data_IF_763555568738
#
_entry.id   IF_763555568738
#
_cell.length_a   1.000
_cell.length_b   1.000
_cell.length_c   1.000
_cell.angle_alpha   90.00
_cell.angle_beta   90.00
_cell.angle_gamma   90.00
#
_symmetry.space_group_name_H-M   'P 1'
#
loop_
_entity.id
_entity.type
_entity.pdbx_description
1 polymer ?
#
# COMPACT_ATOMS: atom_id res chain seq x y z
N UNK A 1 39.09 -8.85 7.41
CA UNK A 1 38.24 -8.29 6.44
C UNK A 1 37.03 -7.51 7.34
N UNK A 2 36.49 -6.29 7.13
CA UNK A 2 35.75 -5.14 8.06
C UNK A 2 34.17 -5.50 6.92
N UNK A 3 33.64 -6.59 7.66
CA UNK A 3 32.25 -6.98 7.71
C UNK A 3 31.01 -5.76 8.05
N UNK A 4 31.38 -4.45 7.68
CA UNK A 4 30.32 -3.44 7.69
C UNK A 4 29.22 -3.33 7.80
N UNK A 5 28.12 -3.40 8.46
CA UNK A 5 26.52 -3.53 8.34
C UNK A 5 26.46 -2.53 6.94
N UNK A 6 27.31 -1.75 6.93
CA UNK A 6 26.59 -0.43 5.15
C UNK A 6 26.96 -1.31 4.17
N UNK A 7 27.11 -2.29 4.39
CA UNK A 7 27.40 -2.95 2.37
C UNK A 7 26.03 -4.09 2.53
N UNK A 8 25.42 -4.08 3.79
CA UNK A 8 23.70 -5.36 3.47
C UNK A 8 22.54 -4.53 3.01
N UNK A 9 22.55 -4.69 1.91
CA UNK A 9 21.74 -4.75 0.61
C UNK A 9 20.34 -5.62 1.20
N UNK A 10 20.51 -6.37 1.90
CA UNK A 10 18.95 -7.10 2.45
C UNK A 10 19.28 -7.56 3.37
N UNK A 11 17.93 -7.43 3.99
CA UNK A 11 17.78 -7.70 5.24
C UNK A 11 15.94 -8.57 5.75
N UNK A 12 15.89 -9.84 5.72
CA UNK A 12 15.27 -10.50 6.09
C UNK A 12 14.62 -10.79 7.58
N UNK A 13 13.80 -10.24 8.32
CA UNK A 13 13.39 -10.82 9.61
C UNK A 13 11.99 -11.87 9.44
N UNK A 14 13.37 -13.27 9.83
CA UNK A 14 12.42 -14.42 9.82
C UNK A 14 12.47 -15.28 11.20
N UNK A 15 11.74 -15.76 11.15
CA UNK A 15 11.69 -17.04 12.62
C UNK A 15 10.80 -15.92 13.49
N UNK A 16 9.99 -15.14 13.91
CA UNK A 16 9.46 -14.12 15.12
C UNK A 16 7.97 -14.53 14.69
N UNK A 17 7.50 -16.05 14.94
CA UNK A 17 6.16 -16.49 15.01
C UNK A 17 5.46 -16.52 15.97
N UNK A 18 6.43 -16.52 17.02
CA UNK A 18 6.10 -16.40 18.32
C UNK A 18 6.27 -14.69 18.94
N UNK A 19 6.72 -13.89 18.32
CA UNK A 19 7.54 -12.82 19.33
C UNK A 19 6.79 -11.77 18.75
N UNK A 20 5.15 -11.64 19.18
CA UNK A 20 4.41 -10.19 18.57
C UNK A 20 5.69 -9.00 18.84
N UNK A 21 6.55 -8.65 19.08
CA UNK A 21 7.13 -7.64 20.00
C UNK A 21 8.38 -6.75 18.98
N UNK A 22 8.94 -7.72 18.09
CA UNK A 22 10.66 -7.74 17.41
C UNK A 22 10.24 -6.48 16.25
N UNK A 23 9.27 -6.53 15.59
CA UNK A 23 8.39 -5.49 14.25
C UNK A 23 8.25 -4.67 14.62
N UNK A 24 7.79 -4.77 16.01
CA UNK A 24 7.14 -3.26 16.55
C UNK A 24 8.07 -2.92 17.46
N UNK A 25 9.55 -3.08 17.37
CA UNK A 25 10.40 -2.15 18.26
C UNK A 25 10.94 -1.47 17.98
N UNK A 26 10.67 -0.21 17.99
CA UNK A 26 11.13 1.59 17.95
C UNK A 26 12.70 1.29 17.80
N UNK A 27 13.28 0.40 18.78
CA UNK A 27 15.11 0.49 18.62
C UNK A 27 15.27 -0.27 17.58
N UNK A 28 14.65 -0.82 16.85
CA UNK A 28 15.21 -1.46 15.18
C UNK A 28 15.54 -0.29 14.29
N UNK A 29 13.95 0.64 14.43
CA UNK A 29 14.14 1.98 13.40
C UNK A 29 15.15 3.17 13.98
N UNK A 30 15.45 3.09 14.74
CA UNK A 30 16.35 3.81 15.75
C UNK A 30 18.25 3.51 15.39
N UNK A 31 18.47 2.24 15.91
CA UNK A 31 19.67 1.53 16.47
C UNK A 31 20.06 0.84 15.02
N UNK A 32 19.35 0.32 14.94
CA UNK A 32 19.95 -0.85 13.25
C UNK A 32 19.78 -0.12 11.98
N UNK A 33 18.56 0.62 11.46
CA UNK A 33 18.33 1.21 9.87
C UNK A 33 19.67 2.13 9.48
N UNK A 34 20.31 3.13 10.80
CA UNK A 34 21.51 4.21 10.50
C UNK A 34 22.52 2.96 9.79
N UNK A 35 22.73 2.40 10.35
CA UNK A 35 23.95 1.66 10.27
C UNK A 35 23.83 0.70 8.73
N UNK A 36 22.58 0.58 8.44
CA UNK A 36 22.37 -0.23 6.86
C UNK A 36 22.14 0.91 5.66
N UNK A 37 22.33 1.80 5.43
CA UNK A 37 22.31 2.99 4.61
C UNK A 37 21.53 2.73 3.20
N UNK A 38 22.28 1.30 2.28
CA UNK A 38 22.85 0.86 1.22
C UNK A 38 21.72 -0.08 1.27
N UNK A 39 20.62 -0.22 1.96
CA UNK A 39 19.36 -1.59 2.30
C UNK A 39 18.62 -1.10 0.60
N UNK A 40 18.74 -2.43 -0.04
CA UNK A 40 17.53 -2.31 -1.06
C UNK A 40 16.35 -3.22 -0.89
N UNK A 41 16.50 -4.09 -0.49
CA UNK A 41 15.47 -5.01 -0.25
C UNK A 41 14.87 -5.36 1.46
N UNK A 42 13.51 -5.16 1.68
CA UNK A 42 13.14 -5.02 3.06
C UNK A 42 11.99 -6.52 3.26
N UNK A 43 12.41 -7.67 4.18
CA UNK A 43 10.63 -8.34 4.15
C UNK A 43 10.58 -8.27 5.80
N UNK A 44 9.06 -8.24 6.21
CA UNK A 44 8.83 -7.98 7.62
C UNK A 44 7.49 -8.56 7.52
N UNK A 45 7.20 -8.73 8.87
CA UNK A 45 5.87 -9.46 9.18
C UNK A 45 4.86 -8.66 9.33
N UNK A 46 5.52 -7.53 9.72
CA UNK A 46 4.89 -6.23 10.01
C UNK A 46 5.38 -4.95 10.37
N UNK A 47 5.19 -4.06 9.62
CA UNK A 47 5.44 -2.81 9.77
C UNK A 47 4.75 -1.72 10.03
N UNK A 48 5.56 -0.99 11.39
CA UNK A 48 4.94 -0.07 12.13
C UNK A 48 5.30 1.52 11.42
N UNK A 49 4.73 2.66 11.79
CA UNK A 49 4.80 3.88 11.33
C UNK A 49 6.36 4.19 11.50
N UNK A 50 6.68 3.96 13.09
CA UNK A 50 8.04 4.86 13.19
C UNK A 50 9.56 3.62 12.19
N UNK A 51 8.92 2.56 12.08
CA UNK A 51 10.09 1.96 11.48
C UNK A 51 10.03 2.55 9.74
N UNK A 52 8.75 1.98 9.14
CA UNK A 52 8.97 2.97 7.75
C UNK A 52 8.97 4.66 7.90
N UNK A 53 8.96 5.42 8.79
CA UNK A 53 10.03 6.40 8.67
C UNK A 53 11.32 6.72 8.81
N UNK A 54 11.78 5.79 9.67
CA UNK A 54 13.37 5.74 9.76
C UNK A 54 13.81 4.82 8.22
N UNK A 55 13.54 3.48 7.55
CA UNK A 55 13.73 3.24 6.46
C UNK A 55 13.37 4.23 5.77
N UNK A 56 12.58 5.56 5.41
CA UNK A 56 12.53 6.25 4.20
C UNK A 56 13.85 6.99 4.63
N UNK A 57 14.34 7.27 6.05
CA UNK A 57 15.20 8.50 6.05
C UNK A 57 16.00 7.64 6.01
N UNK A 58 16.83 6.67 6.39
CA UNK A 58 17.78 6.14 6.53
C UNK A 58 18.21 4.92 5.05
N UNK A 59 17.27 4.27 4.78
CA UNK A 59 17.51 3.38 3.52
C UNK A 59 17.46 4.16 2.22
N UNK A 60 17.85 5.12 1.29
CA UNK A 60 17.39 6.06 0.18
C UNK A 60 17.58 4.99 -1.08
N UNK A 61 18.09 3.58 -0.81
CA UNK A 61 18.87 2.83 -1.99
C UNK A 61 17.67 2.04 -1.85
N UNK A 62 16.36 1.72 -1.57
CA UNK A 62 15.51 0.79 -1.22
C UNK A 62 14.70 0.65 -2.25
N UNK A 63 14.37 -0.52 -2.56
CA UNK A 63 13.76 -0.97 -3.81
C UNK A 63 12.53 -1.94 -3.78
N UNK A 64 12.81 -2.65 -2.54
CA UNK A 64 11.15 -3.52 -2.47
C UNK A 64 11.33 -3.42 -1.23
N UNK A 65 9.76 -3.24 -0.96
CA UNK A 65 9.32 -4.08 0.25
C UNK A 65 8.70 -4.45 0.57
N UNK A 66 8.70 -6.02 1.51
CA UNK A 66 7.47 -7.37 1.44
C UNK A 66 7.39 -7.22 2.44
N UNK A 67 5.54 -7.37 2.64
CA UNK A 67 4.98 -7.79 3.43
C UNK A 67 4.52 -9.42 3.27
N UNK A 68 4.76 -10.32 4.73
CA UNK A 68 4.92 -11.52 4.88
C UNK A 68 3.35 -12.82 5.23
N UNK A 69 3.07 -11.84 6.16
CA UNK A 69 1.71 -12.27 6.82
C UNK A 69 0.32 -11.43 6.88
N UNK A 70 -0.68 -11.88 6.92
CA UNK A 70 -2.04 -11.76 6.68
C UNK A 70 -2.64 -11.71 7.82
N UNK A 71 -2.31 -12.25 8.92
CA UNK A 71 -2.79 -11.74 10.11
C UNK A 71 -2.35 -10.86 10.97
N UNK A 72 -1.36 -10.17 11.11
CA UNK A 72 -0.57 -8.90 11.30
C UNK A 72 -0.79 -7.61 9.81
N UNK A 73 -1.49 -7.94 8.82
CA UNK A 73 -1.64 -6.61 7.90
C UNK A 73 -1.79 -5.46 8.41
N UNK A 74 -1.28 -4.13 7.76
CA UNK A 74 -1.32 -3.22 7.85
C UNK A 74 -3.14 -2.72 8.61
N UNK A 75 -3.71 -3.89 8.29
CA UNK A 75 -4.92 -3.30 8.65
C UNK A 75 -5.63 -4.50 9.43
N UNK A 76 -5.18 -4.56 10.56
CA UNK A 76 -5.57 -5.77 11.48
C UNK A 76 -7.14 -4.84 12.05
N UNK A 77 -7.69 -5.90 11.42
CA UNK A 77 -9.59 -5.32 11.95
C UNK A 77 -9.53 -4.23 12.67
N UNK A 78 -10.48 -2.97 11.14
CA UNK A 78 -11.34 -1.99 11.51
C UNK A 78 -11.90 -1.52 12.53
N UNK A 79 -10.38 -0.88 13.90
CA UNK A 79 -10.40 -0.64 15.12
C UNK A 79 -9.33 0.51 15.33
N UNK A 80 -9.43 1.15 16.25
CA UNK A 80 -9.56 2.18 16.36
C UNK A 80 -8.02 2.50 16.10
N UNK A 81 -6.96 1.80 15.05
CA UNK A 81 -5.89 2.07 14.79
C UNK A 81 -5.73 2.11 13.78
N UNK A 82 -7.22 2.01 12.72
CA UNK A 82 -7.27 2.43 11.24
C UNK A 82 -6.70 3.46 10.61
N UNK A 83 -6.42 4.67 11.44
CA UNK A 83 -5.91 5.99 10.75
C UNK A 83 -4.35 5.74 10.95
N UNK A 84 -3.78 5.33 11.87
CA UNK A 84 -2.15 5.10 11.85
C UNK A 84 -1.18 4.56 10.46
N UNK A 85 -2.48 3.39 10.32
CA UNK A 85 -2.11 2.41 8.44
C UNK A 85 -2.10 2.92 7.79
N UNK A 86 -2.69 3.84 6.98
CA UNK A 86 -3.00 4.88 6.17
C UNK A 86 -1.89 5.44 5.87
N UNK A 87 -1.52 6.02 7.11
CA UNK A 87 0.03 7.22 6.82
C UNK A 87 1.45 6.24 6.30
N UNK A 88 1.18 5.10 6.71
CA UNK A 88 2.49 4.08 6.60
C UNK A 88 2.54 3.68 5.09
N UNK A 89 1.50 3.41 4.33
CA UNK A 89 1.68 3.05 2.89
C UNK A 89 2.03 4.50 2.24
N UNK A 90 1.12 5.42 2.51
CA UNK A 90 1.20 6.70 2.04
C UNK A 90 2.79 7.53 1.73
N UNK A 91 3.20 7.68 3.05
CA UNK A 91 4.70 7.65 3.33
C UNK A 91 5.55 6.76 2.51
N UNK A 92 5.51 5.53 2.35
CA UNK A 92 6.60 5.05 1.18
C UNK A 92 6.03 5.66 -0.20
N UNK A 93 4.63 5.56 -0.70
CA UNK A 93 4.42 6.08 -1.82
C UNK A 93 4.93 7.40 -2.25
N UNK A 94 4.45 8.86 -1.20
CA UNK A 94 5.28 9.78 -1.43
C UNK A 94 6.63 10.12 -0.88
N UNK A 95 7.41 9.25 -0.19
CA UNK A 95 8.80 9.18 0.03
C UNK A 95 10.06 8.42 -0.56
N UNK A 96 9.30 7.54 -1.12
CA UNK A 96 10.19 5.92 -1.44
C UNK A 96 10.33 6.58 -3.10
N UNK A 97 11.28 7.19 -3.35
CA UNK A 97 11.52 7.50 -5.09
C UNK A 97 12.17 6.55 -5.65
N UNK A 98 12.36 5.30 -5.23
CA UNK A 98 13.70 4.49 -6.09
C UNK A 98 12.78 3.16 -5.67
N UNK A 99 11.52 3.17 -5.14
CA UNK A 99 11.09 1.66 -4.64
C UNK A 99 10.66 1.37 -6.05
N UNK A 100 10.75 -0.09 -6.50
CA UNK A 100 10.13 -0.80 -7.19
C UNK A 100 8.93 -1.62 -7.08
N UNK A 101 9.23 -2.53 -5.64
CA UNK A 101 8.28 -3.33 -5.34
C UNK A 101 7.29 -2.83 -4.02
N UNK A 102 5.79 -2.71 -3.88
CA UNK A 102 5.85 -2.98 -2.33
C UNK A 102 4.71 -3.98 -2.49
N UNK A 103 4.67 -4.86 -2.09
CA UNK A 103 4.12 -5.76 -1.81
C UNK A 103 3.22 -6.50 -0.66
N UNK A 104 2.27 -6.52 -0.05
CA UNK A 104 1.64 -7.48 1.28
C UNK A 104 0.30 -7.87 1.15
N UNK A 105 0.29 -8.72 2.10
CA UNK A 105 -1.36 -9.06 2.59
C UNK A 105 -2.11 -8.06 2.74
N UNK A 106 -3.33 -7.66 2.07
CA UNK A 106 -4.36 -6.61 2.67
C UNK A 106 -3.54 -5.33 2.69
N UNK A 107 -2.87 -5.24 2.26
CA UNK A 107 -2.00 -3.51 2.33
C UNK A 107 -3.68 -2.54 1.66
N UNK A 108 -4.18 -1.39 2.89
CA UNK A 108 -5.26 -0.69 2.56
C UNK A 108 -4.57 0.49 2.09
N UNK A 109 -5.12 1.06 1.16
CA UNK A 109 -4.97 2.53 1.09
C UNK A 109 -6.57 3.19 1.01
N UNK A 110 -6.77 4.21 1.48
CA UNK A 110 -7.92 5.33 1.67
C UNK A 110 -7.90 6.03 0.16
N UNK A 111 -9.08 5.59 -0.45
CA UNK A 111 -9.13 6.25 -1.53
C UNK A 111 -8.59 8.10 -1.74
N UNK A 112 -9.46 8.52 -0.58
CA UNK A 112 -9.46 10.10 0.42
C UNK A 112 -8.17 10.54 -0.25
N UNK A 113 -7.41 9.31 0.44
CA UNK A 113 -5.66 10.11 0.99
C UNK A 113 -4.93 9.85 -0.46
N UNK A 114 -5.40 9.07 -1.33
CA UNK A 114 -4.96 9.02 -3.05
C UNK A 114 -4.71 10.03 -3.53
N UNK A 115 -5.59 10.80 -3.17
CA UNK A 115 -6.13 12.55 -3.59
C UNK A 115 -4.83 13.20 -2.96
N UNK A 116 -5.54 13.21 -1.61
CA UNK A 116 -4.32 14.01 -0.71
C UNK A 116 -2.86 14.13 -0.83
N UNK A 117 -2.72 13.04 -0.80
CA UNK A 117 -1.13 12.52 -1.08
C UNK A 117 -0.43 11.91 -2.32
N UNK A 118 0.43 12.40 -3.62
CA UNK A 118 0.71 12.74 -4.70
C UNK A 118 1.64 11.36 -4.48
N UNK A 119 1.47 10.36 -4.73
CA UNK A 119 2.76 9.08 -5.36
C UNK A 119 3.95 10.04 -5.80
N UNK A 120 4.98 9.80 -5.66
CA UNK A 120 6.43 10.12 -6.04
C UNK A 120 7.33 8.78 -6.66
N UNK A 121 6.57 7.30 -6.04
CA UNK A 121 7.43 6.23 -6.41
C UNK A 121 6.76 5.78 -8.15
N UNK A 122 8.08 7.11 -9.15
CA UNK A 122 7.57 6.76 -10.49
C UNK A 122 8.25 5.53 -10.93
N UNK A 123 8.79 4.56 -10.24
CA UNK A 123 9.73 3.41 -10.90
C UNK A 123 8.94 2.28 -10.22
N UNK A 124 7.95 2.42 -9.73
CA UNK A 124 6.93 1.26 -9.35
C UNK A 124 6.74 0.27 -9.84
N UNK A 125 7.16 -1.00 -10.00
CA UNK A 125 7.12 -1.74 -11.18
C UNK A 125 5.48 -2.75 -10.81
N UNK A 126 5.68 -3.09 -8.88
CA UNK A 126 4.68 -3.88 -8.54
C UNK A 126 3.98 -3.58 -7.41
N UNK A 127 3.12 -3.36 -7.72
CA UNK A 127 1.85 -2.71 -6.06
C UNK A 127 0.93 -3.97 -6.15
N UNK A 128 0.74 -4.41 -5.17
CA UNK A 128 -0.31 -5.19 -4.49
C UNK A 128 -1.16 -4.02 -3.06
N UNK A 129 -2.08 -3.49 -3.60
CA UNK A 129 -2.65 -2.94 -2.28
C UNK A 129 -4.38 -3.40 -2.13
N UNK A 130 -5.17 -2.70 -1.53
CA UNK A 130 -6.65 -2.49 -2.01
C UNK A 130 -6.72 -0.96 -1.79
N UNK A 131 -7.68 -0.80 -2.16
CA UNK A 131 -8.15 0.19 -2.55
C UNK A 131 -9.74 0.46 -1.58
N UNK A 132 -9.51 1.16 -0.31
CA UNK A 132 -10.67 1.10 1.11
C UNK A 132 -11.04 2.54 0.88
N UNK A 133 -12.55 2.21 1.80
CA UNK A 133 -13.41 3.72 2.14
C UNK A 133 -13.95 4.13 0.68
N UNK A 134 -13.66 3.49 -0.28
CA UNK A 134 -14.43 3.86 -1.75
C UNK A 134 -16.08 4.55 -1.25
N UNK A 135 -16.78 5.23 -1.44
CA UNK A 135 -18.06 5.35 -1.17
C UNK A 135 -18.94 4.78 -2.04
N UNK A 136 -19.28 3.53 -2.01
CA UNK A 136 -20.77 2.67 -2.51
C UNK A 136 -21.65 3.04 -2.46
N UNK A 137 -22.24 2.81 -3.23
CA UNK A 137 -24.25 2.83 -3.44
C UNK A 137 -24.53 1.63 -2.49
N UNK A 138 -25.24 1.58 -1.88
CA UNK A 138 -26.06 0.16 -1.92
C UNK A 138 -27.21 -0.21 -2.52
N UNK A 139 -27.82 -1.32 -2.97
CA UNK A 139 -28.37 -1.88 -3.55
C UNK A 139 -30.02 -0.86 -3.74
N UNK A 140 -30.07 -0.25 -2.51
CA UNK A 140 -31.35 0.95 -2.81
C UNK A 140 -30.94 2.07 -3.21
N UNK A 141 -30.22 2.68 -3.38
CA UNK A 141 -29.93 3.68 -3.98
C UNK A 141 -29.34 3.79 -5.52
N UNK A 142 -28.79 2.51 -5.83
CA UNK A 142 -28.39 2.19 -7.34
C UNK A 142 -30.07 1.98 -7.69
N UNK A 143 -30.96 1.41 -7.43
CA UNK A 143 -32.20 1.43 -7.82
C UNK A 143 -33.06 2.90 -8.02
N UNK A 144 -32.58 3.84 -7.01
CA UNK A 144 -33.25 5.42 -7.16
C UNK A 144 -32.00 5.51 -8.36
N UNK A 145 -30.93 5.40 -8.50
CA UNK A 145 -30.68 6.04 -9.46
C UNK A 145 -30.62 5.44 -10.97
N UNK A 146 -31.23 4.63 -11.01
CA UNK A 146 -31.88 4.08 -12.20
C UNK A 146 -33.20 4.26 -12.42
N UNK A 147 -34.35 4.59 -11.53
CA UNK A 147 -35.58 4.97 -11.99
C UNK A 147 -35.28 6.32 -12.22
N UNK A 148 -34.15 7.16 -11.60
CA UNK A 148 -33.70 8.93 -11.86
C UNK A 148 -33.34 8.91 -14.15
N UNK A 149 -32.04 7.51 -14.61
CA UNK A 149 -32.23 7.78 -15.62
C UNK A 149 -33.68 7.68 -16.55
N UNK A 150 -34.61 7.25 -16.08
CA UNK A 150 -35.61 7.32 -16.83
C UNK A 150 -36.65 7.87 -16.81
N UNK A 151 -37.15 8.84 -15.87
CA UNK A 151 -37.42 10.02 -15.42
C UNK A 151 -37.75 11.22 -16.51
N UNK A 152 -38.46 11.92 -16.57
CA UNK A 152 -38.66 12.75 -17.72
C UNK A 152 -37.96 14.29 -17.27
N UNK A 153 -37.48 15.06 -17.56
CA UNK A 153 -36.85 16.22 -17.00
C UNK A 153 -37.99 17.24 -17.04
N UNK A 154 -37.69 17.50 -15.73
CA UNK A 154 -38.42 18.62 -15.10
C UNK A 154 -39.47 18.34 -13.75
N UNK A 155 -39.25 17.65 -13.15
CA UNK A 155 -39.90 17.02 -12.24
C UNK A 155 -39.03 17.00 -11.00
N UNK A 156 -39.12 17.63 -9.68
CA UNK A 156 -38.22 18.22 -8.59
C UNK A 156 -37.98 16.54 -8.07
N UNK A 157 -36.10 16.79 -8.06
CA UNK A 157 -35.73 15.64 -6.92
C UNK A 157 -36.53 16.09 -5.61
N UNK A 158 -36.37 14.83 -4.96
CA UNK A 158 -36.53 14.39 -3.52
C UNK A 158 -35.47 15.03 -2.61
N UNK A 159 -35.15 15.03 -0.96
CA UNK A 159 -34.30 15.06 -0.47
C UNK A 159 -33.03 13.69 -0.68
N UNK A 160 -33.30 12.68 -0.88
CA UNK A 160 -33.01 11.52 -1.20
C UNK A 160 -32.56 11.12 -1.81
N UNK A 161 -33.64 11.79 -2.90
CA UNK A 161 -32.87 11.68 -4.64
C UNK A 161 -31.44 12.20 -4.81
N UNK A 162 -31.53 13.62 -4.31
CA UNK A 162 -30.05 14.46 -3.98
C UNK A 162 -29.21 13.78 -3.43
N UNK A 163 -29.10 13.29 -2.45
CA UNK A 163 -28.11 12.72 -1.07
C UNK A 163 -27.45 11.33 -2.24
N UNK A 164 -28.09 10.86 -2.78
CA UNK A 164 -27.74 9.42 -3.68
C UNK A 164 -27.31 10.22 -5.01
N UNK A 165 -27.97 11.03 -5.50
CA UNK A 165 -26.90 11.58 -6.43
C UNK A 165 -25.43 11.88 -6.18
N UNK A 166 -25.31 13.34 -5.07
CA UNK A 166 -24.17 13.80 -4.47
C UNK A 166 -23.04 12.47 -4.07
N UNK A 167 -23.71 11.40 -3.47
CA UNK A 167 -22.76 10.00 -3.12
C UNK A 167 -22.11 9.83 -4.62
N UNK A 168 -22.91 9.61 -5.49
CA UNK A 168 -22.37 8.81 -6.73
C UNK A 168 -21.83 9.64 -7.05
N UNK A 169 -21.83 11.18 -7.31
CA UNK A 169 -20.64 12.09 -7.80
C UNK A 169 -19.48 11.98 -7.03
N UNK A 170 -19.35 12.13 -6.30
CA UNK A 170 -18.03 11.24 -4.95
C UNK A 170 -17.86 10.63 -5.24
N UNK A 171 -18.44 9.09 -5.25
CA UNK A 171 -17.86 8.06 -5.48
C UNK A 171 -17.48 8.22 -7.11
N UNK A 172 -17.59 8.54 -8.13
CA UNK A 172 -17.41 8.45 -9.54
C UNK A 172 -15.91 9.51 -9.14
N UNK A 173 -15.63 10.25 -8.68
CA UNK A 173 -15.07 11.26 -7.86
C UNK A 173 -13.79 10.28 -7.52
N UNK A 174 -13.83 9.77 -6.35
CA UNK A 174 -13.23 8.85 -6.06
C UNK A 174 -12.67 8.03 -6.93
N UNK A 175 -12.95 7.35 -7.68
CA UNK A 175 -12.50 6.85 -8.81
C UNK A 175 -11.64 7.06 -9.72
N UNK A 176 -12.16 7.97 -10.12
CA UNK A 176 -11.44 8.94 -10.87
C UNK A 176 -9.94 9.27 -10.53
N UNK A 177 -9.87 9.36 -9.58
CA UNK A 177 -8.47 10.00 -9.33
C UNK A 177 -7.58 8.93 -8.72
N UNK A 178 -8.44 7.66 -8.34
CA UNK A 178 -7.60 6.26 -7.90
C UNK A 178 -6.60 5.99 -9.36
N UNK A 179 -7.74 5.92 -10.09
CA UNK A 179 -7.17 5.47 -11.25
C UNK A 179 -6.79 6.55 -12.43
N UNK A 180 -6.91 7.71 -12.22
CA UNK A 180 -5.63 8.52 -12.41
C UNK A 180 -4.03 8.49 -12.06
N UNK A 181 -4.41 8.32 -10.67
CA UNK A 181 -3.02 7.65 -9.90
C UNK A 181 -2.72 6.61 -10.47
N UNK A 182 -3.19 5.36 -10.23
CA UNK A 182 -2.52 4.20 -10.55
C UNK A 182 -2.31 4.23 -12.40
N UNK A 183 -2.55 4.99 -12.89
CA UNK A 183 -2.20 5.03 -14.34
C UNK A 183 -0.83 6.43 -14.46
N UNK A 184 -0.48 6.91 -13.48
CA UNK A 184 0.82 8.02 -13.77
C UNK A 184 1.56 6.65 -13.37
N UNK A 185 1.65 5.70 -12.91
CA UNK A 185 2.14 4.51 -12.44
C UNK A 185 3.07 4.09 -14.15
N UNK A 186 3.72 4.55 -14.70
CA UNK A 186 3.87 4.50 -15.95
C UNK A 186 4.92 3.00 -15.80
N UNK A 187 5.58 2.49 -15.10
CA UNK A 187 6.22 1.76 -15.07
C UNK A 187 5.76 0.45 -14.07
N UNK A 188 4.52 0.29 -13.96
CA UNK A 188 3.85 -0.34 -12.91
C UNK A 188 3.14 -1.61 -14.43
N UNK A 189 3.63 -2.84 -13.99
CA UNK A 189 3.51 -3.70 -14.86
C UNK A 189 3.01 -4.47 -14.07
N UNK A 190 2.30 -5.24 -12.62
CA UNK A 190 1.87 -5.77 -11.77
C UNK A 190 1.10 -5.06 -11.07
N UNK A 191 -0.07 -4.74 -11.01
CA UNK A 191 -0.93 -4.22 -10.00
C UNK A 191 -2.05 -5.55 -9.47
N UNK A 192 -2.37 -5.62 -8.20
CA UNK A 192 -2.90 -6.40 -7.37
C UNK A 192 -3.61 -5.88 -6.65
N UNK A 193 -5.39 -5.47 -6.84
CA UNK A 193 -5.95 -4.69 -6.03
C UNK A 193 -7.32 -5.86 -5.00
N UNK A 194 -6.89 -7.43 -5.16
CA UNK A 194 -7.82 -8.15 -4.96
C UNK A 194 -7.64 -8.12 -3.41
N UNK A 195 -8.75 -8.59 -2.61
CA UNK A 195 -8.97 -9.29 -1.31
C UNK A 195 -8.56 -10.44 -0.76
N UNK A 196 -7.99 -11.05 -1.68
CA UNK A 196 -7.40 -12.30 -1.26
C UNK A 196 -5.87 -12.37 -2.18
N UNK A 197 -4.91 -12.81 -1.44
CA UNK A 197 -3.42 -13.13 -1.61
C UNK A 197 -3.76 -14.57 -2.43
N UNK A 198 -4.01 -13.84 -3.83
CA UNK A 198 -3.73 -15.56 -4.69
C UNK A 198 -2.40 -15.19 -4.32
N UNK A 199 -1.71 -16.78 -3.92
CA UNK A 199 -0.22 -16.31 -3.66
C UNK A 199 0.59 -16.75 -5.01
N UNK A 200 0.50 -15.91 -5.88
CA UNK A 200 0.78 -14.93 -7.05
C UNK A 200 2.66 -15.92 -6.47
N UNK A 201 3.22 -17.00 -7.59
CA UNK A 201 4.66 -17.55 -6.99
C UNK A 201 5.56 -15.83 -6.80
N UNK A 202 5.75 -16.06 -5.56
CA UNK A 202 6.90 -14.83 -5.94
C UNK A 202 8.01 -15.83 -5.32
N UNK A 203 8.09 -16.88 -5.62
CA UNK A 203 8.99 -17.98 -5.85
C UNK A 203 10.01 -17.95 -7.15
N UNK A 204 9.13 -16.71 -8.06
CA UNK A 204 10.00 -16.69 -9.42
C UNK A 204 10.90 -15.52 -8.99
N UNK A 205 11.00 -14.43 -7.90
CA UNK A 205 11.85 -13.67 -7.83
C UNK A 205 13.33 -14.37 -7.39
N UNK A 206 13.20 -15.35 -6.87
CA UNK A 206 14.53 -16.40 -6.46
C UNK A 206 15.06 -16.77 -7.63
N UNK A 207 14.34 -16.68 -8.58
CA UNK A 207 15.40 -17.01 -9.87
C UNK A 207 16.16 -15.93 -10.15
N UNK A 208 15.74 -14.73 -10.45
CA UNK A 208 16.51 -13.57 -10.67
C UNK A 208 17.36 -13.13 -9.54
N UNK A 209 17.25 -13.72 -7.92
CA UNK A 209 18.42 -13.39 -7.41
C UNK A 209 19.41 -14.22 -6.91
N UNK A 210 18.97 -15.47 -7.91
CA UNK A 210 19.98 -16.44 -7.64
C UNK A 210 21.79 -15.98 -9.01
N UNK A 211 21.45 -15.14 -9.56
CA UNK A 211 22.05 -14.86 -11.30
C UNK A 211 23.22 -14.58 -10.98
N UNK A 212 24.16 -14.07 -9.76
CA UNK A 212 25.09 -12.86 -9.49
C UNK A 212 26.20 -13.69 -8.19
N UNK A 213 26.65 -15.10 -8.56
CA UNK A 213 27.97 -15.35 -8.13
C UNK A 213 29.31 -15.09 -8.82
N UNK A 214 30.07 -14.03 -8.23
CA UNK A 214 31.55 -13.81 -9.48
C UNK A 214 32.26 -14.92 -9.05
N UNK A 215 33.15 -15.10 -9.69
CA UNK A 215 33.89 -16.13 -9.88
C UNK A 215 35.23 -16.25 -9.00
#
# INVERSE_FOLDING_TARGET
MDNTLSQLQRLFFSGFERANHVGNNPRLADAVLPWVPNLEHIKFYRVIQDSVLAIIKHCRQLKSIVQTRDDFSMFAKLGKDAGLQFKTFAAFMRDGTTLRVLAGPRQVVDANEIVEYPWTCGQLELLHCQVGRVERLLAKEEDILGRLSSREDGVGLSFEEHEVIQKYARSLDQHRHVYGRLASLTHLTRLDLSNELRTVRLANEDKHIKAGRPR
#
